data_IF_290282558211
#
_entry.id   IF_290282558211
#
_cell.length_a   1.000
_cell.length_b   1.000
_cell.length_c   1.000
_cell.angle_alpha   90.00
_cell.angle_beta   90.00
_cell.angle_gamma   90.00
#
_symmetry.space_group_name_H-M   'P 1'
#
loop_
_entity.id
_entity.type
_entity.pdbx_description
1 polymer ?
#
# COMPACT_ATOMS: atom_id res chain seq x y z
N UNK A 1 6.45 -15.72 -0.71
CA UNK A 1 5.36 -14.71 -1.21
C UNK A 1 5.01 -13.33 -0.49
N UNK A 2 5.30 -12.53 -0.81
CA UNK A 2 4.93 -11.28 -0.31
C UNK A 2 3.74 -10.81 -0.39
N UNK A 3 2.91 -11.28 0.74
CA UNK A 3 1.23 -11.19 0.57
C UNK A 3 0.94 -9.80 0.97
N UNK A 4 1.95 -8.76 1.30
CA UNK A 4 1.31 -7.11 1.96
C UNK A 4 1.37 -6.97 0.39
N UNK A 5 2.32 -6.98 -0.68
CA UNK A 5 2.59 -5.94 -1.93
C UNK A 5 1.42 -6.89 -2.63
N UNK A 6 1.17 -7.93 -2.48
CA UNK A 6 -0.53 -8.42 -3.91
C UNK A 6 -1.25 -7.81 -3.04
N UNK A 7 -1.74 -7.88 -1.85
CA UNK A 7 -2.88 -6.98 -1.11
C UNK A 7 -2.91 -5.50 -1.51
N UNK A 8 -1.56 -4.66 -1.18
CA UNK A 8 -1.45 -3.01 -1.33
C UNK A 8 -1.68 -3.29 -2.80
N UNK A 9 -1.19 -3.95 -3.67
CA UNK A 9 -0.92 -3.58 -5.17
C UNK A 9 -2.84 -3.63 -5.83
N UNK A 10 -3.24 -4.58 -5.17
CA UNK A 10 -4.77 -4.58 -5.57
C UNK A 10 -5.80 -3.94 -5.27
N UNK A 11 -5.45 -3.14 -3.78
CA UNK A 11 -6.15 -2.47 -3.61
C UNK A 11 -5.96 -1.02 -3.95
N UNK A 12 -5.03 -0.63 -4.06
CA UNK A 12 -3.82 0.73 -5.16
C UNK A 12 -4.65 0.14 -6.41
N UNK A 13 -4.68 -0.40 -7.37
CA UNK A 13 -4.96 -0.56 -8.62
C UNK A 13 -6.92 -0.47 -8.39
N UNK A 14 -7.60 -0.95 -7.67
CA UNK A 14 -8.50 -1.09 -7.26
C UNK A 14 -9.34 0.59 -7.01
N UNK A 15 -8.84 1.32 -6.38
CA UNK A 15 -8.94 2.49 -5.59
C UNK A 15 -8.54 3.38 -6.77
N UNK A 16 -7.05 3.17 -7.79
CA UNK A 16 -6.90 4.37 -8.39
C UNK A 16 -7.89 4.09 -9.68
N UNK A 17 -8.40 2.76 -10.20
CA UNK A 17 -9.10 2.66 -11.30
C UNK A 17 -10.67 3.38 -11.20
N UNK A 18 -10.96 3.09 -10.14
CA UNK A 18 -12.07 3.63 -9.65
C UNK A 18 -12.04 5.47 -9.23
N UNK A 19 -10.86 6.00 -9.60
CA UNK A 19 -10.74 7.31 -9.55
C UNK A 19 -10.94 8.07 -8.36
N UNK A 20 -11.37 7.10 -7.20
CA UNK A 20 -11.22 7.61 -5.55
C UNK A 20 -9.35 7.82 -5.26
N UNK A 21 -8.86 7.37 -5.54
CA UNK A 21 -7.37 7.75 -5.31
C UNK A 21 -6.51 7.81 -6.50
N UNK A 22 -5.64 8.85 -6.33
CA UNK A 22 -4.18 9.35 -7.35
C UNK A 22 -2.53 8.99 -6.83
N UNK A 23 -2.17 8.36 -7.79
CA UNK A 23 -0.92 8.17 -7.21
C UNK A 23 -0.26 9.30 -5.96
N UNK A 24 -0.21 10.51 -6.65
CA UNK A 24 0.03 11.82 -5.87
C UNK A 24 -0.47 11.83 -4.42
N UNK A 25 -1.88 11.19 -4.11
CA UNK A 25 -2.32 11.22 -2.33
C UNK A 25 -1.73 10.40 -1.81
N UNK A 26 -0.98 9.66 -2.35
CA UNK A 26 -0.33 8.41 -1.25
C UNK A 26 0.86 9.30 -0.83
N UNK A 27 1.54 10.55 -1.21
CA UNK A 27 2.83 11.02 -0.68
C UNK A 27 4.30 9.72 -0.51
N UNK A 28 3.63 8.89 -1.61
CA UNK A 28 5.20 7.87 -1.94
C UNK A 28 5.85 8.51 -2.88
N UNK A 29 7.12 8.76 -3.23
CA UNK A 29 7.97 8.99 -4.18
C UNK A 29 8.00 7.67 -5.05
N UNK A 30 8.26 8.18 -6.30
CA UNK A 30 8.45 6.94 -7.54
C UNK A 30 8.93 5.82 -6.95
N UNK A 31 10.51 6.39 -6.64
CA UNK A 31 11.12 6.00 -5.92
C UNK A 31 10.87 4.47 -5.06
N UNK A 32 10.59 4.55 -3.81
CA UNK A 32 9.74 4.37 -2.93
C UNK A 32 9.24 3.01 -3.61
N UNK A 33 8.23 3.66 -4.38
CA UNK A 33 7.09 2.61 -4.93
C UNK A 33 7.62 1.63 -5.89
N UNK A 34 8.41 2.30 -6.98
CA UNK A 34 9.57 1.12 -7.58
C UNK A 34 9.89 0.15 -6.88
N UNK A 35 11.12 0.65 -5.49
CA UNK A 35 11.43 -0.41 -4.45
C UNK A 35 10.31 -1.38 -4.11
N UNK A 36 8.50 -0.51 -3.74
CA UNK A 36 8.01 -1.81 -3.16
C UNK A 36 8.10 -2.62 -4.34
N UNK A 37 7.87 -2.61 -5.41
CA UNK A 37 7.66 -3.34 -7.00
C UNK A 37 8.70 -4.20 -6.93
N UNK A 38 9.90 -3.86 -6.80
CA UNK A 38 11.36 -4.77 -7.15
C UNK A 38 11.72 -5.37 -6.30
N UNK A 39 12.11 -4.83 -5.12
CA UNK A 39 12.89 -5.00 -4.12
C UNK A 39 11.76 -6.17 -3.42
N UNK A 40 11.93 -7.37 -3.25
CA UNK A 40 10.85 -8.19 -2.46
C UNK A 40 10.64 -8.52 -1.00
N UNK A 41 12.17 -7.84 -0.62
CA UNK A 41 12.25 -7.82 1.01
C UNK A 41 11.68 -6.40 1.36
N UNK A 42 11.79 -5.44 0.52
CA UNK A 42 11.11 -4.06 0.87
C UNK A 42 9.45 -4.01 1.41
N UNK A 43 9.30 -3.50 2.49
CA UNK A 43 8.56 -3.30 2.95
C UNK A 43 8.75 -1.89 3.83
N UNK A 44 7.13 -1.39 4.00
CA UNK A 44 7.24 -0.03 4.46
C UNK A 44 7.33 -0.63 6.03
N UNK A 45 7.96 0.91 6.58
CA UNK A 45 7.44 0.87 8.18
C UNK A 45 5.67 0.98 8.47
N UNK A 46 5.86 0.56 10.08
CA UNK A 46 3.93 0.20 10.42
C UNK A 46 3.53 1.60 9.97
N UNK A 47 4.37 2.76 10.27
CA UNK A 47 3.95 4.32 10.34
C UNK A 47 3.83 4.65 8.37
N UNK A 48 4.56 4.20 7.44
CA UNK A 48 4.34 4.66 6.37
C UNK A 48 2.90 3.69 5.94
N UNK A 49 3.17 2.41 6.32
CA UNK A 49 1.79 1.89 6.09
C UNK A 49 0.51 2.39 6.54
N UNK A 50 0.64 3.00 7.96
CA UNK A 50 -0.64 3.18 8.15
C UNK A 50 -0.85 4.64 7.51
N UNK A 51 0.38 5.58 7.10
CA UNK A 51 0.13 6.52 6.13
C UNK A 51 -0.02 6.53 5.08
N UNK A 52 -0.52 5.63 3.99
CA UNK A 52 -0.67 5.09 3.06
C UNK A 52 -2.04 4.67 2.98
N UNK A 53 -2.49 3.44 4.33
CA UNK A 53 -4.04 3.11 4.23
C UNK A 53 -4.63 4.35 4.81
N UNK A 54 -4.61 5.82 5.37
CA UNK A 54 -4.71 6.47 5.38
C UNK A 54 -5.12 7.82 4.23
N UNK A 55 -4.34 7.90 3.24
CA UNK A 55 -4.09 8.42 1.81
C UNK A 55 -4.67 7.70 1.10
N UNK A 56 -5.12 6.90 1.64
CA UNK A 56 -5.49 5.46 0.54
C UNK A 56 -6.58 5.51 0.47
N UNK A 57 -7.36 5.86 2.07
CA UNK A 57 -8.75 6.20 2.56
C UNK A 57 -9.50 5.01 1.93
N UNK A 58 -8.23 3.78 2.69
CA UNK A 58 -8.62 2.33 3.13
C UNK A 58 -9.56 2.45 3.81
N UNK A 59 -10.68 1.19 3.63
CA UNK A 59 -11.40 0.85 4.88
C UNK A 59 -10.68 0.24 5.95
N UNK A 60 -11.09 0.10 7.14
CA UNK A 60 -10.99 -0.29 8.39
C UNK A 60 -10.16 -1.74 8.10
N UNK A 61 -11.26 -2.33 7.33
CA UNK A 61 -11.34 -3.79 7.05
C UNK A 61 -10.12 -3.89 6.47
N UNK A 62 -9.32 -3.55 5.29
CA UNK A 62 -8.33 -3.50 4.42
C UNK A 62 -6.72 -2.66 5.09
N UNK A 63 -7.12 -1.67 5.61
CA UNK A 63 -6.09 -1.51 6.73
C UNK A 63 -6.00 -2.71 7.39
N UNK A 64 -6.82 -3.55 7.94
CA UNK A 64 -6.01 -4.68 9.13
C UNK A 64 -5.50 -5.23 8.20
N UNK A 65 -6.12 -5.70 7.08
CA UNK A 65 -5.47 -6.78 5.88
C UNK A 65 -4.12 -6.06 5.32
N UNK A 66 -3.87 -4.81 5.26
CA UNK A 66 -2.45 -4.97 4.74
C UNK A 66 -1.17 -5.10 6.03
N UNK A 67 -1.83 -4.10 7.50
CA UNK A 67 -0.95 -4.64 8.62
C UNK A 67 -0.47 -6.04 9.08
N UNK A 68 -1.62 -6.96 8.85
CA UNK A 68 -1.67 -8.07 9.13
C UNK A 68 -0.55 -8.96 8.44
N UNK A 69 -0.40 -8.81 6.86
CA UNK A 69 0.32 -9.08 6.12
C UNK A 69 1.44 -8.26 6.12
N UNK A 70 1.73 -7.39 6.48
CA UNK A 70 3.22 -6.58 6.90
C UNK A 70 3.92 -7.58 8.34
N UNK A 71 2.98 -8.05 8.79
CA UNK A 71 3.65 -8.77 10.48
C UNK A 71 3.72 -9.98 10.20
N UNK A 72 3.67 -10.87 9.06
CA UNK A 72 3.49 -12.41 8.75
C UNK A 72 4.28 -12.54 7.51
#
# INVERSE_FOLDING_TARGET
MNTFKIEFFRLYDRKIASGELKFSDLGISKEEFTRLCTEQQFLFTEEKVMDLCKKMNLTKEETKKLTEACKK
#
